data_IF_475127279269
#
_entry.id   IF_475127279269
#
_cell.length_a   1.000
_cell.length_b   1.000
_cell.length_c   1.000
_cell.angle_alpha   90.00
_cell.angle_beta   90.00
_cell.angle_gamma   90.00
#
_symmetry.space_group_name_H-M   'P 1'
#
loop_
_entity.id
_entity.type
_entity.pdbx_description
1 polymer ?
#
# COMPACT_ATOMS: atom_id res chain seq x y z
N UNK A 1 1.47 -22.11 31.30
CA UNK A 1 2.42 -22.69 30.25
C UNK A 1 1.79 -22.86 28.69
N UNK A 2 0.88 -23.84 28.79
CA UNK A 2 -0.12 -24.53 27.63
C UNK A 2 -0.88 -23.16 27.25
N UNK A 3 -1.76 -22.56 28.74
CA UNK A 3 -2.30 -21.28 28.05
C UNK A 3 -2.02 -20.16 27.92
N UNK A 4 -0.67 -19.92 28.16
CA UNK A 4 -0.12 -18.61 27.60
C UNK A 4 0.24 -18.65 26.20
N UNK A 5 0.64 -19.89 25.67
CA UNK A 5 0.88 -20.27 24.21
C UNK A 5 -0.71 -20.46 23.53
N UNK A 6 -1.54 -20.78 23.76
CA UNK A 6 -2.75 -20.61 23.24
C UNK A 6 -3.43 -19.22 23.68
N UNK A 7 -3.29 -18.37 24.45
CA UNK A 7 -3.56 -17.03 24.65
C UNK A 7 -2.47 -16.05 23.79
N UNK A 8 -1.34 -16.15 23.48
CA UNK A 8 -0.62 -15.57 22.60
C UNK A 8 -0.87 -16.11 20.86
N UNK A 9 -1.65 -17.41 21.03
CA UNK A 9 -1.72 -18.03 19.49
C UNK A 9 -3.04 -17.35 19.63
N UNK A 10 -4.50 -16.85 19.71
CA UNK A 10 -5.33 -16.45 19.77
C UNK A 10 -5.21 -15.16 19.36
N UNK A 11 -4.53 -14.13 20.50
CA UNK A 11 -4.18 -12.86 20.38
C UNK A 11 -3.87 -13.06 19.00
N UNK A 12 -2.55 -13.21 18.51
CA UNK A 12 -1.87 -13.17 17.22
C UNK A 12 -3.03 -13.42 15.91
N UNK A 13 -4.16 -14.44 16.00
CA UNK A 13 -4.93 -14.70 15.20
C UNK A 13 -5.90 -13.16 15.21
N UNK A 14 -6.11 -12.75 16.22
CA UNK A 14 -7.50 -11.43 16.61
C UNK A 14 -6.84 -10.16 15.54
N UNK A 15 -5.14 -10.15 16.12
CA UNK A 15 -4.52 -8.96 15.89
C UNK A 15 -4.48 -9.47 13.97
N UNK A 16 -4.32 -10.47 13.31
CA UNK A 16 -4.31 -10.50 12.19
C UNK A 16 -5.96 -10.36 11.44
N UNK A 17 -6.41 -10.78 11.60
CA UNK A 17 -8.11 -10.49 11.78
C UNK A 17 -8.37 -9.31 11.21
N UNK A 18 -7.99 -8.43 12.79
CA UNK A 18 -8.31 -6.69 12.47
C UNK A 18 -7.23 -6.04 11.78
N UNK A 19 -5.97 -6.48 11.61
CA UNK A 19 -5.26 -6.11 10.69
C UNK A 19 -5.98 -6.44 8.97
N UNK A 20 -6.07 -7.52 8.72
CA UNK A 20 -6.41 -7.82 7.41
C UNK A 20 -8.00 -7.12 7.09
N UNK A 21 -8.48 -7.02 7.69
CA UNK A 21 -10.00 -5.70 7.60
C UNK A 21 -9.82 -4.60 7.78
N UNK A 22 -8.45 -3.53 8.36
CA UNK A 22 -7.46 -2.87 7.88
C UNK A 22 -7.39 -2.37 6.65
N UNK A 23 -6.34 -3.42 6.46
CA UNK A 23 -6.09 -3.44 5.06
C UNK A 23 -7.19 -3.30 3.89
N UNK A 24 -8.43 -3.88 4.02
CA UNK A 24 -9.41 -4.45 2.76
C UNK A 24 -10.03 -2.87 3.53
N UNK A 25 -10.15 -2.29 4.44
CA UNK A 25 -10.88 -1.13 4.43
C UNK A 25 -10.42 0.08 3.64
N UNK A 26 -8.74 -0.35 4.42
CA UNK A 26 -7.86 0.60 3.07
C UNK A 26 -8.16 0.85 1.83
N UNK A 27 -8.03 -0.52 1.18
CA UNK A 27 -7.88 -0.88 -0.18
C UNK A 27 -9.50 -0.17 -1.03
N UNK A 28 -10.62 -0.53 0.06
CA UNK A 28 -12.33 -0.18 -0.43
C UNK A 28 -12.00 1.33 -0.50
N UNK A 29 -11.24 2.41 0.32
CA UNK A 29 -11.35 3.80 0.80
C UNK A 29 -10.39 4.31 -0.82
N UNK A 30 -9.79 3.47 -1.53
CA UNK A 30 -9.03 4.07 -3.02
C UNK A 30 -10.58 3.77 -4.06
N UNK A 31 -11.64 3.12 -4.14
CA UNK A 31 -12.48 3.98 -4.62
C UNK A 31 -13.76 4.47 -3.96
N UNK A 32 -13.97 4.85 -2.95
CA UNK A 32 -14.58 5.84 -2.09
C UNK A 32 -13.79 7.30 -2.50
N UNK A 33 -14.73 8.16 -3.26
CA UNK A 33 -14.37 9.56 -3.27
C UNK A 33 -13.22 9.25 -4.89
N UNK A 34 -13.30 9.64 -6.15
CA UNK A 34 -13.12 11.84 -6.08
C UNK A 34 -12.93 12.01 -7.43
N UNK A 35 -13.36 13.03 -7.95
CA UNK A 35 -13.02 13.89 -9.29
C UNK A 35 -11.49 13.53 -9.76
N UNK A 36 -10.29 13.21 -9.28
CA UNK A 36 -9.45 13.16 -9.52
C UNK A 36 -9.10 11.66 -9.87
N UNK A 37 -8.55 10.98 -10.51
CA UNK A 37 -8.21 9.83 -11.20
C UNK A 37 -6.89 9.71 -10.71
N UNK A 38 -6.49 10.50 -10.31
CA UNK A 38 -4.85 10.53 -10.04
C UNK A 38 -4.57 11.11 -8.36
N UNK A 39 -3.60 10.99 -7.41
CA UNK A 39 -3.09 11.26 -6.35
C UNK A 39 -2.10 11.32 -5.85
N UNK A 40 -1.11 12.08 -5.30
CA UNK A 40 0.27 12.34 -4.23
C UNK A 40 0.35 10.96 -3.87
N UNK A 41 1.54 10.34 -3.82
CA UNK A 41 2.20 9.12 -3.32
C UNK A 41 1.97 10.02 -1.52
N UNK A 42 1.77 10.75 -1.25
CA UNK A 42 1.42 11.30 0.15
C UNK A 42 -0.20 11.09 0.48
N UNK A 43 -0.56 11.76 -0.73
CA UNK A 43 -2.33 11.14 -0.44
C UNK A 43 -2.89 9.50 -0.28
N UNK A 44 -1.75 8.58 -1.51
CA UNK A 44 -1.63 7.04 -1.09
C UNK A 44 -1.26 6.91 0.54
N UNK A 45 -0.91 7.54 0.77
CA UNK A 45 0.44 6.93 2.07
C UNK A 45 -0.94 7.09 3.15
N UNK A 46 -1.59 7.77 3.34
CA UNK A 46 -2.34 8.64 4.47
C UNK A 46 -3.91 7.18 3.93
N UNK A 47 -4.40 7.31 2.53
CA UNK A 47 -5.52 6.14 2.30
C UNK A 47 -5.08 5.03 2.81
N UNK A 48 -3.66 4.44 2.79
CA UNK A 48 -3.54 3.26 3.04
C UNK A 48 -2.78 3.25 4.62
N UNK A 49 -3.31 4.18 5.77
CA UNK A 49 -3.23 4.41 6.65
C UNK A 49 -1.17 3.76 6.64
N UNK A 50 -0.36 4.15 6.08
CA UNK A 50 0.65 3.84 6.22
C UNK A 50 1.66 5.33 6.08
N UNK A 51 3.06 5.08 6.25
CA UNK A 51 4.09 6.35 6.77
C UNK A 51 4.15 6.32 5.04
N UNK A 52 4.61 7.80 4.44
CA UNK A 52 5.24 8.07 2.79
C UNK A 52 6.26 7.25 2.66
N UNK A 53 7.42 6.37 3.44
CA UNK A 53 8.18 5.74 3.28
C UNK A 53 8.13 4.31 2.96
N UNK A 54 6.66 3.98 3.74
CA UNK A 54 6.46 2.31 2.70
C UNK A 54 5.87 2.61 1.56
N UNK A 55 5.06 3.68 1.65
CA UNK A 55 4.55 3.57 0.20
C UNK A 55 5.68 3.74 -1.04
N UNK A 56 6.52 4.48 -1.12
CA UNK A 56 7.94 4.66 -1.29
C UNK A 56 8.69 3.47 -2.08
N UNK A 57 9.08 2.98 -0.52
CA UNK A 57 9.95 1.30 -0.76
C UNK A 57 8.99 0.15 -1.30
N UNK A 58 7.67 0.32 -0.40
CA UNK A 58 7.26 -1.48 -0.56
C UNK A 58 6.35 -1.33 -1.76
N UNK A 59 5.67 -0.01 -2.10
CA UNK A 59 4.36 0.13 -3.68
C UNK A 59 4.92 0.88 -4.65
N UNK A 60 5.94 2.33 -4.43
CA UNK A 60 6.83 2.76 -5.77
C UNK A 60 7.85 2.11 -6.42
N UNK A 61 8.59 2.04 -5.26
CA UNK A 61 10.55 1.38 -6.03
C UNK A 61 10.79 0.55 -5.05
N UNK A 62 9.03 -0.68 -5.18
CA UNK A 62 9.85 -1.82 -4.68
C UNK A 62 10.28 -3.22 -5.19
N UNK A 63 11.46 -3.18 -5.30
CA UNK A 63 12.65 -4.04 -6.12
C UNK A 63 12.26 -5.38 -6.34
N UNK A 64 10.94 -6.09 -5.55
CA UNK A 64 10.49 -7.24 -5.97
C UNK A 64 9.27 -7.09 -7.30
N UNK A 65 8.79 -5.86 -7.34
CA UNK A 65 8.10 -5.69 -8.72
C UNK A 65 8.32 -4.92 -9.07
N UNK A 66 9.67 -5.02 -9.48
CA UNK A 66 10.45 -3.74 -10.21
C UNK A 66 9.74 -3.62 -12.02
N UNK A 67 9.63 -4.77 -12.73
CA UNK A 67 9.23 -4.60 -14.12
C UNK A 67 7.85 -4.03 -13.68
N UNK A 68 6.69 -4.40 -12.80
CA UNK A 68 5.42 -4.45 -12.91
C UNK A 68 5.45 -2.69 -12.79
N UNK A 69 5.97 -2.01 -11.60
CA UNK A 69 6.42 -0.86 -11.80
C UNK A 69 6.87 -0.12 -12.18
N UNK A 70 8.14 -0.78 -13.10
CA UNK A 70 8.25 0.00 -14.53
C UNK A 70 7.50 -0.02 -15.75
N UNK A 71 6.89 -0.84 -15.77
CA UNK A 71 5.31 -0.43 -16.68
C UNK A 71 4.37 0.48 -16.44
N UNK A 72 3.83 0.15 -15.41
CA UNK A 72 3.02 1.19 -14.41
C UNK A 72 3.19 2.67 -14.55
N UNK A 73 5.23 2.99 -14.77
CA UNK A 73 5.87 4.49 -15.15
C UNK A 73 5.33 4.42 -16.45
N UNK A 74 5.77 3.65 -17.28
CA UNK A 74 5.70 3.67 -18.61
C UNK A 74 4.26 4.06 -19.50
N UNK A 75 3.36 3.25 -18.29
CA UNK A 75 1.85 3.57 -19.13
C UNK A 75 1.61 4.63 -18.47
N UNK A 76 2.07 5.40 -17.73
CA UNK A 76 1.90 6.74 -17.11
C UNK A 76 0.75 6.73 -15.93
N UNK A 77 0.90 5.51 -15.66
CA UNK A 77 -0.03 4.98 -14.30
C UNK A 77 0.49 5.92 -12.94
N UNK A 78 2.07 5.73 -13.21
CA UNK A 78 2.81 6.61 -11.95
C UNK A 78 3.33 7.53 -12.61
N UNK A 79 3.89 8.48 -12.36
CA UNK A 79 4.19 9.64 -12.80
C UNK A 79 4.95 10.12 -11.89
N UNK A 80 6.58 10.61 -12.60
CA UNK A 80 7.82 10.97 -11.41
C UNK A 80 7.45 12.39 -12.15
N UNK A 81 7.25 12.98 -11.57
CA UNK A 81 7.57 14.54 -11.91
C UNK A 81 8.88 15.42 -11.09
N UNK A 82 9.94 15.26 -11.96
CA UNK A 82 11.02 15.72 -11.27
C UNK A 82 10.93 17.63 -11.41
N UNK A 83 11.06 17.85 -9.97
CA UNK A 83 11.02 19.62 -9.66
C UNK A 83 12.43 19.84 -9.54
N UNK A 84 13.07 20.89 -8.55
CA UNK A 84 13.91 21.70 -8.89
C UNK A 84 14.48 21.09 -7.10
N UNK A 85 13.45 21.05 -6.48
CA UNK A 85 13.78 20.68 -4.83
C UNK A 85 12.87 18.99 -4.67
N UNK A 86 11.97 18.42 -5.10
CA UNK A 86 11.51 17.26 -4.88
C UNK A 86 10.66 16.54 -5.99
N UNK A 87 10.95 15.09 -6.24
CA UNK A 87 10.82 14.17 -6.84
C UNK A 87 8.68 14.11 -6.99
N UNK A 88 7.92 14.26 -7.31
CA UNK A 88 6.83 14.77 -7.13
C UNK A 88 6.10 13.52 -7.92
N UNK A 89 5.73 12.10 -7.06
CA UNK A 89 5.03 11.19 -7.42
C UNK A 89 3.59 11.27 -7.43
N UNK A 90 3.06 10.69 -8.77
CA UNK A 90 1.60 10.90 -8.66
C UNK A 90 0.99 9.69 -9.31
N UNK A 91 -0.12 8.98 -8.52
CA UNK A 91 -0.28 7.78 -9.24
C UNK A 91 -1.71 7.51 -9.55
N UNK A 92 -2.07 6.89 -10.20
CA UNK A 92 -3.36 6.63 -10.39
C UNK A 92 -3.87 5.72 -9.72
N UNK A 93 -5.05 5.75 -9.30
CA UNK A 93 -5.89 5.29 -8.21
C UNK A 93 -6.28 3.91 -8.52
N UNK A 94 -6.78 3.69 -9.68
CA UNK A 94 -7.52 2.10 -10.49
C UNK A 94 -6.30 1.31 -10.27
N UNK A 95 -5.14 1.50 -11.74
CA UNK A 95 -3.90 1.37 -11.38
C UNK A 95 -3.21 0.69 -10.25
N UNK A 96 -3.24 1.44 -9.14
CA UNK A 96 -2.50 1.35 -7.97
C UNK A 96 -3.48 0.44 -6.90
N UNK A 97 -4.34 0.47 -7.01
CA UNK A 97 -5.36 -0.39 -6.14
C UNK A 97 -5.65 -1.93 -6.46
N UNK A 98 -5.28 -1.88 -8.53
CA UNK A 98 -5.21 -3.22 -8.58
C UNK A 98 -4.10 -3.85 -8.57
N UNK A 99 -3.03 -2.95 -8.13
CA UNK A 99 -1.45 -3.50 -7.64
C UNK A 99 -1.75 -4.25 -6.20
N UNK A 100 -2.33 -2.85 -5.88
CA UNK A 100 -2.24 -3.86 -4.05
C UNK A 100 -3.26 -4.46 -3.96
N UNK A 101 -4.44 -4.83 -4.57
CA UNK A 101 -5.10 -6.21 -4.82
C UNK A 101 -4.36 -7.32 -4.76
N UNK A 102 -3.87 -7.40 -6.08
CA UNK A 102 -2.80 -8.78 -6.63
C UNK A 102 -2.06 -8.93 -5.75
N UNK A 103 -1.07 -8.26 -5.18
CA UNK A 103 0.22 -8.57 -4.13
C UNK A 103 0.16 -8.20 -3.19
N UNK A 104 -1.37 -8.20 -2.42
CA UNK A 104 -1.95 -8.27 -1.01
C UNK A 104 -1.57 -8.82 0.20
N UNK A 105 -0.73 -10.28 -0.39
CA UNK A 105 -0.69 -10.86 0.47
C UNK A 105 0.78 -10.94 0.80
N UNK A 106 1.52 -10.31 -0.69
CA UNK A 106 3.00 -10.30 -0.59
C UNK A 106 3.81 -9.12 0.01
N UNK A 107 3.06 -7.81 0.06
CA UNK A 107 3.12 -6.39 0.51
C UNK A 107 3.60 -7.11 2.19
N UNK A 108 4.38 -6.03 2.50
CA UNK A 108 4.61 -6.45 4.24
C UNK A 108 3.53 -4.73 4.81
N UNK A 109 2.27 -5.39 4.41
CA UNK A 109 1.10 -4.55 5.35
C UNK A 109 1.11 -4.17 7.01
N UNK A 110 1.90 -5.29 7.63
CA UNK A 110 1.86 -5.84 8.76
C UNK A 110 2.98 -5.39 9.27
N UNK A 111 3.44 -4.34 9.32
CA UNK A 111 4.31 -4.20 10.64
C UNK A 111 4.16 -4.38 12.28
N UNK A 112 4.03 -5.61 11.77
CA UNK A 112 4.77 -6.57 13.67
C UNK A 112 5.77 -6.48 13.89
N UNK A 113 6.61 -5.76 14.04
CA UNK A 113 8.17 -6.74 15.23
C UNK A 113 7.46 -5.90 16.48
#
# INVERSE_FOLDING_TARGET
MVLDTMFEAMSKELINEVLDRLRDEAIIKLDQDVLSPVISQHQLAKELHKPDTWVHDNVLFNDRFKDELDDMKNSGAIQLKGGLQRTQVRVNRKAIKEFLQRHSNELPWLEGK
#
